data_IF_970889781050
#
_entry.id   IF_970889781050
#
_cell.length_a   1.000
_cell.length_b   1.000
_cell.length_c   1.000
_cell.angle_alpha   90.00
_cell.angle_beta   90.00
_cell.angle_gamma   90.00
#
_symmetry.space_group_name_H-M   'P 1'
#
loop_
_entity.id
_entity.type
_entity.pdbx_description
1 polymer ?
#
# COMPACT_ATOMS: atom_id res chain seq x y z
N UNK A 1 70.26 8.95 -54.12
CA UNK A 1 70.15 8.16 -52.59
C UNK A 1 68.72 8.91 -51.65
N UNK A 2 67.93 8.40 -51.76
CA UNK A 2 66.49 9.23 -51.64
C UNK A 2 66.04 7.67 -50.04
N UNK A 3 66.18 8.72 -48.90
CA UNK A 3 65.57 8.28 -47.89
C UNK A 3 63.88 8.61 -48.11
N UNK A 4 63.32 7.19 -47.70
CA UNK A 4 61.66 7.66 -47.52
C UNK A 4 61.33 7.11 -45.66
N UNK A 5 60.78 8.11 -45.37
CA UNK A 5 60.45 8.45 -43.65
C UNK A 5 59.13 7.69 -43.73
N UNK A 6 58.33 6.73 -43.27
CA UNK A 6 57.27 6.72 -43.02
C UNK A 6 57.03 6.74 -41.65
N UNK A 7 55.99 7.80 -41.53
CA UNK A 7 55.11 7.99 -40.61
C UNK A 7 54.35 7.08 -40.38
N UNK A 8 54.50 6.12 -39.29
CA UNK A 8 53.57 5.52 -38.58
C UNK A 8 52.16 6.31 -38.08
N UNK A 9 50.70 6.35 -37.95
CA UNK A 9 49.69 7.28 -37.29
C UNK A 9 49.51 6.30 -36.59
N UNK A 10 49.67 5.71 -35.10
CA UNK A 10 49.08 5.12 -34.34
C UNK A 10 47.48 6.02 -33.76
N UNK A 11 46.64 5.75 -34.39
CA UNK A 11 45.16 5.80 -33.60
C UNK A 11 44.78 5.25 -32.56
N UNK A 12 44.89 5.83 -31.44
CA UNK A 12 44.52 5.25 -30.25
C UNK A 12 43.00 5.44 -30.12
N UNK A 13 42.44 4.39 -30.21
CA UNK A 13 41.26 4.24 -30.08
C UNK A 13 40.66 4.22 -28.37
N UNK A 14 39.92 5.44 -27.93
CA UNK A 14 39.63 5.31 -26.38
C UNK A 14 38.29 4.80 -26.52
N UNK A 15 38.21 3.59 -26.25
CA UNK A 15 36.53 2.89 -25.50
C UNK A 15 36.33 3.50 -24.27
N UNK A 16 35.31 4.01 -24.52
CA UNK A 16 34.60 4.53 -23.90
C UNK A 16 33.72 3.68 -23.22
N UNK A 17 33.95 3.52 -22.34
CA UNK A 17 33.08 2.21 -21.27
C UNK A 17 31.84 3.31 -20.53
N UNK A 18 31.06 3.42 -21.48
CA UNK A 18 29.87 3.40 -20.73
C UNK A 18 29.58 3.03 -19.67
N UNK A 19 29.93 3.60 -18.29
CA UNK A 19 29.46 3.09 -17.09
C UNK A 19 27.94 3.11 -17.34
N UNK A 20 27.18 2.32 -17.44
CA UNK A 20 25.98 1.92 -17.06
C UNK A 20 26.11 1.82 -15.81
N UNK A 21 25.04 3.66 -15.57
CA UNK A 21 24.66 3.44 -14.04
C UNK A 21 23.33 2.64 -13.65
N UNK A 22 24.00 1.36 -13.01
CA UNK A 22 23.15 0.50 -12.48
C UNK A 22 21.87 1.17 -11.51
N UNK A 23 20.77 1.63 -12.26
CA UNK A 23 20.08 1.98 -10.56
C UNK A 23 20.20 0.99 -10.26
N UNK A 24 20.52 1.10 -9.06
CA UNK A 24 20.38 0.24 -7.37
C UNK A 24 18.54 -0.06 -7.60
N UNK A 25 18.38 -0.93 -7.83
CA UNK A 25 16.60 -1.84 -7.05
C UNK A 25 16.97 -1.89 -5.29
N UNK A 26 15.51 -1.38 -4.67
CA UNK A 26 15.27 -1.15 -3.32
C UNK A 26 14.78 -2.43 -3.15
N UNK A 27 15.32 -3.23 -2.19
CA UNK A 27 14.22 -4.59 -1.00
C UNK A 27 13.94 -4.10 0.38
N UNK A 28 12.88 -3.50 0.88
CA UNK A 28 12.82 -3.06 2.60
C UNK A 28 11.94 -4.52 2.82
N UNK A 29 12.67 -5.05 3.93
CA UNK A 29 11.57 -6.09 4.83
C UNK A 29 11.34 -5.75 5.73
N UNK A 30 9.82 -5.87 5.99
CA UNK A 30 9.59 -6.12 7.88
C UNK A 30 9.13 -6.93 8.79
N UNK A 31 9.31 -6.77 9.45
CA UNK A 31 8.97 -8.09 10.39
C UNK A 31 8.29 -7.63 12.01
N UNK A 32 7.65 -8.35 12.19
CA UNK A 32 6.62 -8.17 13.95
C UNK A 32 7.94 -8.22 14.97
N UNK A 33 6.96 -8.04 16.17
CA UNK A 33 7.97 -7.57 17.04
C UNK A 33 8.74 -9.31 17.75
N UNK A 34 8.10 -10.49 17.01
CA UNK A 34 8.54 -11.70 17.07
C UNK A 34 9.66 -11.95 16.29
N UNK A 35 10.63 -11.11 15.18
CA UNK A 35 11.57 -11.28 14.31
C UNK A 35 10.66 -12.19 12.83
N UNK A 36 9.75 -12.93 12.51
CA UNK A 36 9.15 -13.24 11.69
C UNK A 36 8.33 -11.83 10.51
N UNK A 37 9.25 -12.25 9.59
CA UNK A 37 8.83 -11.73 8.47
C UNK A 37 7.35 -11.29 7.94
N UNK A 38 7.18 -10.01 7.96
CA UNK A 38 5.55 -9.78 7.36
C UNK A 38 5.35 -9.24 6.32
N UNK A 39 6.08 -8.42 5.61
CA UNK A 39 6.19 -7.75 4.01
C UNK A 39 7.09 -7.90 3.53
N UNK A 40 7.28 -7.82 2.50
CA UNK A 40 9.13 -7.31 1.48
C UNK A 40 8.20 -6.41 0.23
N UNK A 41 8.68 -5.55 0.29
CA UNK A 41 8.51 -4.23 -0.44
C UNK A 41 9.79 -4.28 -1.68
N UNK A 42 9.45 -4.50 -2.75
CA UNK A 42 10.69 -4.63 -4.06
C UNK A 42 10.62 -3.35 -4.76
N UNK A 43 11.56 -2.52 -5.12
CA UNK A 43 10.69 -1.20 -6.08
C UNK A 43 12.21 -1.63 -7.30
N UNK A 44 12.03 -1.37 -8.46
CA UNK A 44 12.58 -1.48 -9.75
C UNK A 44 12.02 -0.51 -10.58
N UNK A 45 13.32 0.57 -11.02
CA UNK A 45 12.47 1.76 -11.67
C UNK A 45 11.24 2.50 -11.22
N UNK A 46 10.07 1.92 -12.12
CA UNK A 46 8.79 2.67 -11.59
C UNK A 46 8.19 1.73 -11.17
N UNK A 47 8.40 0.51 -11.40
CA UNK A 47 7.52 -0.77 -10.95
C UNK A 47 8.10 -0.48 -9.20
N UNK A 48 6.78 -0.90 -8.01
CA UNK A 48 6.98 -1.49 -6.87
C UNK A 48 6.05 -2.73 -6.49
N UNK A 49 6.48 -3.81 -5.93
CA UNK A 49 6.46 -5.13 -5.37
C UNK A 49 5.91 -4.93 -3.91
N UNK A 50 4.26 -5.45 -3.51
CA UNK A 50 4.97 -5.45 -1.74
C UNK A 50 3.92 -7.58 -2.12
N UNK A 51 4.60 -8.08 -1.52
CA UNK A 51 4.18 -9.37 -0.76
C UNK A 51 4.34 -10.04 0.40
N UNK A 52 3.53 -10.48 1.50
CA UNK A 52 3.69 -11.37 2.70
C UNK A 52 5.06 -12.29 2.40
N UNK A 53 5.74 -12.90 2.94
CA UNK A 53 6.56 -14.32 2.80
C UNK A 53 5.62 -15.32 3.29
N UNK A 54 5.77 -16.30 1.84
CA UNK A 54 4.66 -17.28 2.52
C UNK A 54 3.47 -17.76 1.85
N UNK A 55 2.96 -16.35 0.95
CA UNK A 55 2.27 -16.36 0.68
C UNK A 55 2.26 -15.77 -1.03
N UNK A 56 1.34 -17.10 -2.20
CA UNK A 56 1.15 -16.83 -3.72
C UNK A 56 0.97 -15.26 -4.41
N UNK A 57 0.05 -14.60 -3.28
CA UNK A 57 -0.44 -13.29 -3.59
C UNK A 57 0.11 -12.10 -3.21
N UNK A 58 0.80 -11.25 -4.64
CA UNK A 58 0.96 -9.91 -4.40
C UNK A 58 0.68 -8.77 -4.82
N UNK A 59 0.73 -7.32 -4.99
CA UNK A 59 0.61 -6.65 -5.13
C UNK A 59 1.81 -5.93 -5.86
N UNK A 60 1.57 -5.01 -7.06
CA UNK A 60 2.67 -4.25 -7.98
C UNK A 60 1.84 -3.25 -7.92
N UNK A 61 2.76 -1.92 -8.18
CA UNK A 61 2.43 -0.70 -8.32
C UNK A 61 2.85 -0.61 -9.85
N UNK A 62 2.25 -0.19 -10.73
CA UNK A 62 2.87 0.65 -11.91
C UNK A 62 3.08 1.70 -12.16
N UNK A 63 3.89 2.66 -11.83
CA UNK A 63 4.06 3.97 -11.79
C UNK A 63 3.84 4.75 -13.11
N UNK A 64 3.95 4.22 -13.81
CA UNK A 64 3.64 4.71 -15.31
C UNK A 64 2.33 4.78 -16.30
N UNK A 65 1.61 3.95 -15.50
CA UNK A 65 -0.04 3.29 -16.05
C UNK A 65 -0.34 4.16 -14.36
N UNK A 66 -0.08 4.58 -13.40
CA UNK A 66 -0.71 4.66 -12.29
C UNK A 66 -1.73 4.08 -11.47
N UNK A 67 -1.22 2.43 -11.53
CA UNK A 67 -2.85 1.86 -11.02
C UNK A 67 -2.11 0.62 -10.23
N UNK A 68 -2.75 -0.16 -9.21
CA UNK A 68 -1.86 -1.38 -8.87
C UNK A 68 -2.59 -2.94 -9.48
N UNK A 69 -2.17 -4.04 -9.52
CA UNK A 69 -2.30 -5.01 -9.80
C UNK A 69 -1.82 -6.25 -8.96
N UNK A 70 -3.52 -6.47 -8.44
CA UNK A 70 -3.04 -7.64 -7.76
C UNK A 70 -3.35 -8.89 -8.36
N UNK A 71 -2.17 -10.19 -7.87
CA UNK A 71 -1.75 -11.23 -8.57
C UNK A 71 -2.21 -12.32 -7.95
N UNK A 72 -2.55 -13.02 -8.01
CA UNK A 72 -3.09 -14.28 -7.54
C UNK A 72 -2.39 -15.58 -8.41
N UNK A 73 -1.05 -16.10 -8.02
CA UNK A 73 -0.28 -16.56 -8.54
C UNK A 73 -0.65 -18.30 -8.24
N UNK A 74 -1.17 -18.86 -7.85
CA UNK A 74 -1.61 -19.84 -8.04
C UNK A 74 -3.24 -20.21 -8.67
N UNK A 75 -3.97 -19.04 -8.60
CA UNK A 75 -5.05 -19.12 -9.93
C UNK A 75 -4.30 -18.73 -11.37
N UNK A 76 -3.36 -18.25 -11.22
CA UNK A 76 -2.70 -17.51 -12.14
C UNK A 76 -3.39 -16.71 -12.80
N UNK A 77 -4.22 -15.44 -12.35
CA UNK A 77 -4.85 -14.47 -12.81
C UNK A 77 -4.33 -13.05 -11.76
N UNK A 78 -4.82 -12.13 -13.11
CA UNK A 78 -4.59 -10.67 -11.91
C UNK A 78 -5.63 -9.63 -12.44
N UNK A 79 -6.32 -8.54 -11.60
CA UNK A 79 -7.26 -8.16 -11.51
C UNK A 79 -5.98 -6.36 -11.64
N UNK A 80 -6.27 -5.20 -12.48
CA UNK A 80 -5.92 -4.14 -12.66
C UNK A 80 -6.91 -3.05 -11.64
N UNK A 81 -6.07 -1.94 -11.06
CA UNK A 81 -7.01 -1.00 -10.01
C UNK A 81 -6.69 0.06 -10.44
N UNK A 82 -7.35 0.97 -10.91
CA UNK A 82 -6.96 2.09 -11.38
C UNK A 82 -7.63 3.38 -10.93
N UNK A 83 -7.65 4.16 -10.69
CA UNK A 83 -8.38 5.72 -9.83
C UNK A 83 -10.01 5.50 -10.73
N UNK A 84 -9.92 5.24 -11.55
CA UNK A 84 -11.05 5.21 -12.50
C UNK A 84 -11.86 3.63 -12.13
N UNK A 85 -11.54 2.52 -11.78
CA UNK A 85 -11.96 1.02 -11.19
C UNK A 85 -12.21 1.54 -9.62
N UNK A 86 -11.85 2.41 -9.00
CA UNK A 86 -11.80 2.37 -7.63
C UNK A 86 -13.40 3.68 -7.56
N UNK A 87 -13.37 4.34 -8.51
CA UNK A 87 -13.94 5.85 -8.47
C UNK A 87 -15.82 4.91 -8.32
N UNK A 88 -15.40 4.40 -9.81
CA UNK A 88 -16.60 3.16 -10.30
C UNK A 88 -17.42 2.22 -8.87
N UNK A 89 -16.19 1.65 -8.56
CA UNK A 89 -16.83 0.93 -7.67
C UNK A 89 -17.54 1.36 -6.18
N UNK A 90 -16.80 2.54 -6.11
CA UNK A 90 -17.38 3.22 -4.63
C UNK A 90 -18.89 3.58 -5.20
N UNK A 91 -18.81 4.27 -6.36
CA UNK A 91 -20.41 4.73 -7.05
C UNK A 91 -21.54 3.93 -6.83
N UNK A 92 -21.04 2.58 -6.98
CA UNK A 92 -21.55 1.21 -7.30
C UNK A 92 -22.29 0.92 -5.81
N UNK A 93 -21.70 1.01 -4.93
CA UNK A 93 -21.81 0.67 -3.40
C UNK A 93 -22.75 1.86 -3.03
N UNK A 94 -22.24 2.82 -3.23
CA UNK A 94 -23.44 3.75 -2.89
C UNK A 94 -24.55 3.91 -3.30
N UNK A 95 -24.54 3.46 -4.68
CA UNK A 95 -26.11 2.99 -5.11
C UNK A 95 -26.88 1.83 -4.45
N UNK A 96 -25.69 0.48 -3.99
CA UNK A 96 -26.65 -0.38 -3.45
C UNK A 96 -27.05 0.04 -2.45
N UNK A 97 -26.49 1.02 -1.55
CA UNK A 97 -26.74 1.31 0.16
C UNK A 97 -28.04 2.59 -0.44
N UNK A 98 -28.16 2.97 -1.49
CA UNK A 98 -29.29 3.69 -0.90
C UNK A 98 -30.59 3.24 -2.01
N UNK A 99 -30.63 2.24 -2.25
CA UNK A 99 -31.50 1.31 -2.96
C UNK A 99 -32.09 0.51 -1.54
N UNK A 100 -30.73 -0.33 -1.02
CA UNK A 100 -31.07 -1.06 0.16
C UNK A 100 -31.88 -0.06 1.13
N UNK A 101 -31.52 1.03 1.43
CA UNK A 101 -31.71 2.01 2.73
C UNK A 101 -33.59 1.91 3.11
N UNK A 102 -34.27 2.19 2.13
CA UNK A 102 -35.57 1.85 2.36
C UNK A 102 -35.93 0.49 3.13
N UNK A 103 -35.18 -0.27 2.23
CA UNK A 103 -35.70 -1.62 3.30
C UNK A 103 -35.16 -1.81 4.23
N UNK A 104 -34.28 -1.71 4.92
CA UNK A 104 -33.14 -1.43 6.19
C UNK A 104 -34.16 -0.29 6.84
N UNK A 105 -34.83 0.78 6.36
CA UNK A 105 -35.47 1.44 7.25
C UNK A 105 -36.81 0.75 7.78
N UNK A 106 -37.34 -0.34 6.61
CA UNK A 106 -38.54 -0.94 7.00
C UNK A 106 -38.38 -1.94 8.08
N UNK A 107 -36.93 -2.48 7.98
CA UNK A 107 -36.54 -4.14 8.67
C UNK A 107 -36.57 -3.60 10.14
N UNK A 108 -36.07 -2.03 10.28
CA UNK A 108 -35.63 -1.43 11.84
C UNK A 108 -37.11 -0.59 11.88
N UNK A 109 -37.72 -0.87 11.82
CA UNK A 109 -39.41 -0.03 12.39
C UNK A 109 -40.19 -1.36 12.61
N UNK A 110 -39.79 -2.54 12.42
CA UNK A 110 -40.30 -3.96 12.36
C UNK A 110 -39.15 -4.43 13.87
N UNK A 111 -38.18 -4.60 13.69
CA UNK A 111 -37.29 -4.51 15.45
C UNK A 111 -37.62 -3.68 16.00
N UNK A 112 -38.39 -2.49 16.31
CA UNK A 112 -38.71 -1.88 17.47
C UNK A 112 -40.04 -2.31 18.25
N UNK A 113 -40.87 -3.55 16.73
CA UNK A 113 -42.24 -3.63 17.21
C UNK A 113 -41.80 -4.93 18.13
N UNK A 114 -40.55 -5.82 18.34
CA UNK A 114 -40.25 -6.32 19.46
C UNK A 114 -40.01 -6.66 20.50
N UNK A 115 -40.30 -7.53 21.36
CA UNK A 115 -39.47 -7.92 22.34
C UNK A 115 -37.95 -7.42 23.38
N UNK A 116 -37.57 -6.83 23.66
CA UNK A 116 -35.92 -6.34 23.77
C UNK A 116 -35.71 -7.40 23.69
N UNK A 117 -35.43 -8.73 24.32
CA UNK A 117 -34.92 -10.04 24.41
C UNK A 117 -34.65 -10.56 23.11
N UNK A 118 -36.05 -10.97 21.91
CA UNK A 118 -36.11 -11.21 20.54
C UNK A 118 -35.13 -10.07 19.55
N UNK A 119 -35.44 -8.67 19.75
CA UNK A 119 -34.51 -7.32 19.13
C UNK A 119 -33.01 -7.80 19.17
N UNK A 120 -32.64 -7.86 20.39
CA UNK A 120 -30.94 -7.98 20.76
C UNK A 120 -30.52 -9.59 20.03
N UNK A 121 -31.35 -10.65 20.13
CA UNK A 121 -31.07 -11.85 19.55
C UNK A 121 -30.80 -11.57 17.89
N UNK A 122 -31.56 -11.00 17.07
CA UNK A 122 -31.62 -10.54 15.98
C UNK A 122 -30.55 -9.89 15.65
N UNK A 123 -30.67 -8.71 16.26
CA UNK A 123 -29.25 -7.81 15.98
C UNK A 123 -28.06 -8.48 15.90
N UNK A 124 -27.63 -9.60 17.02
CA UNK A 124 -26.53 -10.00 16.76
C UNK A 124 -26.47 -10.89 16.03
N UNK A 125 -27.30 -11.40 15.92
CA UNK A 125 -27.62 -12.40 14.27
C UNK A 125 -27.04 -11.73 13.20
N UNK A 126 -27.64 -10.22 13.25
CA UNK A 126 -27.52 -9.47 11.83
C UNK A 126 -26.07 -8.55 11.56
N UNK A 127 -25.37 -8.88 12.92
CA UNK A 127 -23.97 -8.31 12.93
C UNK A 127 -23.98 -6.82 12.41
N UNK A 128 -22.60 -7.42 10.87
CA UNK A 128 -22.10 -5.96 10.36
C UNK A 128 -23.35 -5.43 9.25
N UNK A 129 -24.65 -6.40 9.14
CA UNK A 129 -26.00 -5.63 7.96
C UNK A 129 -26.47 -4.81 9.20
N UNK A 130 -26.49 -4.93 10.09
CA UNK A 130 -27.08 -3.97 11.03
C UNK A 130 -26.85 -2.72 11.11
N UNK A 131 -25.70 -2.41 10.67
CA UNK A 131 -24.92 -1.04 10.29
C UNK A 131 -24.82 -0.90 8.70
N UNK A 132 -25.21 -1.62 8.22
CA UNK A 132 -25.24 -1.58 6.67
C UNK A 132 -26.52 -0.62 6.75
N UNK A 133 -26.33 0.67 5.81
CA UNK A 133 -27.23 1.35 5.63
C UNK A 133 -27.84 2.24 6.69
N UNK A 134 -27.19 2.46 8.03
CA UNK A 134 -27.01 3.04 8.92
C UNK A 134 -27.06 4.51 7.91
N UNK A 135 -28.15 5.20 7.97
CA UNK A 135 -27.92 6.49 7.15
C UNK A 135 -26.60 7.88 8.22
N UNK A 136 -26.38 7.25 9.12
CA UNK A 136 -25.21 8.60 10.09
C UNK A 136 -24.96 7.55 10.59
N UNK A 137 -23.58 6.85 9.65
CA UNK A 137 -22.18 6.71 9.94
C UNK A 137 -22.03 8.10 10.06
N UNK A 138 -20.68 8.92 11.08
CA UNK A 138 -20.53 10.21 11.16
C UNK A 138 -19.27 9.39 10.54
N UNK A 139 -19.01 10.52 9.56
CA UNK A 139 -17.64 10.08 8.55
C UNK A 139 -16.52 9.75 9.39
N UNK A 140 -15.53 8.96 8.92
CA UNK A 140 -14.97 8.56 10.08
C UNK A 140 -13.87 9.68 10.17
N UNK A 141 -13.64 10.50 11.25
CA UNK A 141 -12.26 11.26 11.46
C UNK A 141 -11.10 10.97 10.80
N UNK A 142 -10.64 12.12 9.54
CA UNK A 142 -8.76 11.74 9.13
C UNK A 142 -7.93 11.32 10.15
N UNK A 143 -7.00 11.25 9.47
CA UNK A 143 -5.91 10.44 10.75
C UNK A 143 -4.93 11.78 10.07
N UNK A 144 -4.56 12.57 11.39
CA UNK A 144 -3.51 13.18 11.36
C UNK A 144 -2.32 12.89 11.72
N UNK A 145 -1.45 12.99 10.85
CA UNK A 145 0.10 12.38 11.95
C UNK A 145 0.51 13.85 12.84
N UNK A 146 1.05 13.91 14.17
CA UNK A 146 1.36 14.76 14.63
C UNK A 146 2.60 14.24 15.37
N UNK A 147 3.68 15.41 14.60
CA UNK A 147 5.00 15.01 14.96
C UNK A 147 5.26 14.92 16.48
N UNK A 148 6.18 14.03 17.08
CA UNK A 148 6.35 14.07 18.39
C UNK A 148 8.30 14.06 18.60
N UNK A 149 9.24 13.59 18.33
CA UNK A 149 10.03 13.82 18.31
C UNK A 149 11.14 12.88 16.82
N UNK A 150 12.30 13.08 17.06
CA UNK A 150 13.15 11.95 16.62
C UNK A 150 13.50 10.80 17.32
N UNK A 151 13.78 9.64 16.34
CA UNK A 151 14.56 8.51 17.24
C UNK A 151 15.31 7.59 16.57
N UNK A 152 15.60 6.77 17.10
CA UNK A 152 16.36 5.67 15.87
C UNK A 152 16.05 3.89 16.30
N UNK A 153 15.01 3.51 15.53
CA UNK A 153 14.71 2.01 15.32
C UNK A 153 15.19 1.50 14.31
N UNK A 154 15.36 0.47 15.38
CA UNK A 154 16.30 -1.34 14.04
C UNK A 154 17.21 -0.49 13.06
N UNK A 155 18.28 0.16 13.71
CA UNK A 155 19.27 0.72 13.31
C UNK A 155 19.15 2.07 12.38
N UNK A 156 17.87 2.80 12.17
CA UNK A 156 17.65 4.13 10.98
C UNK A 156 17.24 5.45 12.22
N UNK A 157 17.73 6.12 11.72
CA UNK A 157 17.34 7.43 12.03
C UNK A 157 16.18 8.08 11.47
N UNK A 158 14.93 8.17 12.43
CA UNK A 158 13.37 8.30 11.44
C UNK A 158 13.20 9.44 12.62
N UNK A 159 11.87 9.96 12.00
CA UNK A 159 10.99 10.91 12.67
C UNK A 159 9.91 10.58 13.29
N UNK A 160 10.00 10.34 14.76
CA UNK A 160 8.05 9.75 15.02
C UNK A 160 6.90 10.46 15.06
N UNK A 161 6.27 10.21 14.84
CA UNK A 161 4.45 10.26 14.15
C UNK A 161 3.58 9.86 15.45
N UNK A 162 2.90 10.52 15.89
CA UNK A 162 1.25 9.91 16.41
C UNK A 162 0.24 10.17 15.20
N UNK A 163 0.00 8.95 15.01
CA UNK A 163 -1.78 8.80 14.37
C UNK A 163 -2.47 9.23 14.57
N UNK A 164 -3.11 10.33 14.76
CA UNK A 164 -4.69 10.59 15.65
C UNK A 164 -5.60 10.32 15.01
N UNK A 165 -6.58 9.90 15.59
CA UNK A 165 -8.22 9.82 14.71
C UNK A 165 -8.87 11.05 15.52
N UNK A 166 -9.29 12.45 15.61
CA UNK A 166 -9.66 12.62 16.13
C UNK A 166 -8.53 13.02 17.36
N UNK A 167 -9.22 12.85 18.77
CA UNK A 167 -8.52 12.41 20.20
C UNK A 167 -7.96 11.25 20.35
N UNK A 168 -7.80 10.25 19.54
CA UNK A 168 -6.99 9.05 19.93
C UNK A 168 -6.00 8.69 18.81
N UNK A 169 -5.25 8.17 19.55
CA UNK A 169 -4.20 8.10 19.17
C UNK A 169 -4.27 6.68 18.63
N UNK A 170 -4.04 6.57 17.53
CA UNK A 170 -4.45 4.91 16.83
C UNK A 170 -3.32 4.28 16.76
N UNK A 171 -2.03 5.00 15.95
CA UNK A 171 -1.26 4.11 15.64
C UNK A 171 0.35 4.80 15.90
N UNK A 172 1.22 4.25 15.95
CA UNK A 172 2.61 5.49 16.31
C UNK A 172 3.50 4.96 15.22
N UNK A 173 4.24 6.23 14.19
CA UNK A 173 4.88 5.66 12.91
C UNK A 173 6.12 6.29 12.98
N UNK A 174 7.51 5.96 13.20
CA UNK A 174 8.85 6.19 12.38
C UNK A 174 9.27 6.22 10.83
N UNK A 175 9.37 7.54 10.93
CA UNK A 175 9.42 7.64 9.05
C UNK A 175 11.19 8.42 8.74
N UNK A 176 11.62 7.51 8.22
CA UNK A 176 13.04 7.77 7.84
C UNK A 176 12.98 8.37 6.39
N UNK A 177 14.00 9.33 6.64
CA UNK A 177 14.36 10.02 5.13
C UNK A 177 14.74 8.76 4.08
N UNK A 178 14.60 8.95 3.18
CA UNK A 178 15.77 7.67 1.56
C UNK A 178 16.98 7.98 2.01
N UNK A 179 17.51 9.04 2.35
CA UNK A 179 18.86 8.46 2.57
C UNK A 179 19.20 7.64 3.64
N UNK A 180 18.57 8.07 5.09
CA UNK A 180 18.68 7.50 6.55
C UNK A 180 18.05 5.79 6.56
N UNK A 181 17.07 5.44 5.48
CA UNK A 181 16.59 4.32 5.28
C UNK A 181 17.31 3.50 4.21
N UNK A 182 18.24 3.75 3.36
CA UNK A 182 19.35 3.15 2.55
C UNK A 182 18.77 3.18 1.15
N UNK A 183 17.63 3.88 0.91
CA UNK A 183 16.79 3.67 -0.44
C UNK A 183 16.92 4.77 -1.32
N UNK A 184 16.97 4.41 -2.65
CA UNK A 184 17.52 5.47 -3.79
C UNK A 184 16.67 6.48 -3.89
N UNK A 185 16.61 7.44 -4.38
CA UNK A 185 15.98 8.74 -4.58
C UNK A 185 15.30 8.27 -5.36
N UNK A 186 15.15 7.76 -6.65
CA UNK A 186 14.15 7.20 -7.86
C UNK A 186 12.90 5.94 -6.86
N UNK A 187 13.68 5.43 -6.26
CA UNK A 187 12.96 4.14 -6.04
C UNK A 187 12.26 4.73 -4.56
N UNK A 188 12.84 6.03 -4.03
CA UNK A 188 11.58 6.57 -2.85
C UNK A 188 10.88 7.59 -3.79
N UNK A 189 10.87 7.65 -4.98
CA UNK A 189 9.95 8.60 -5.56
C UNK A 189 8.72 7.21 -5.96
N UNK A 190 9.44 6.41 -6.36
CA UNK A 190 8.44 5.19 -6.63
C UNK A 190 6.99 4.91 -5.62
N UNK A 191 8.14 3.92 -4.66
CA UNK A 191 7.34 3.99 -3.02
C UNK A 191 6.70 5.10 -2.28
N UNK A 192 6.85 6.73 -2.89
CA UNK A 192 5.74 7.30 -2.42
C UNK A 192 4.88 7.45 -2.88
N UNK A 193 4.79 7.58 -4.80
CA UNK A 193 3.85 7.27 -5.47
C UNK A 193 2.63 6.32 -5.04
N UNK A 194 3.61 5.06 -4.88
CA UNK A 194 2.66 3.99 -4.48
C UNK A 194 1.85 4.22 -3.84
N UNK A 195 2.03 4.66 -2.05
CA UNK A 195 1.56 4.98 -0.73
C UNK A 195 0.89 6.17 -1.00
N UNK A 196 0.83 7.35 -2.03
CA UNK A 196 0.30 7.61 -2.53
C UNK A 196 -1.37 7.68 -2.96
N UNK A 197 -0.76 6.67 -4.05
CA UNK A 197 -2.13 5.68 -4.33
C UNK A 197 -3.14 5.31 -3.50
N UNK A 198 -2.07 4.42 -2.81
CA UNK A 198 -3.00 3.44 -1.60
C UNK A 198 -4.05 4.52 -0.60
N UNK A 199 -3.52 5.21 -0.55
CA UNK A 199 -3.73 6.24 0.64
C UNK A 199 -4.80 7.28 -0.09
N UNK A 200 -4.83 7.68 -1.56
CA UNK A 200 -6.20 7.86 -2.19
C UNK A 200 -7.14 6.59 -2.47
N UNK A 201 -6.44 5.24 -2.46
CA UNK A 201 -7.82 4.51 -2.42
C UNK A 201 -8.30 4.06 -0.70
N UNK A 202 -8.01 3.82 0.12
CA UNK A 202 -8.51 4.16 1.00
C UNK A 202 -9.01 5.05 1.97
N UNK A 203 -9.08 6.36 1.53
CA UNK A 203 -9.93 7.23 1.50
C UNK A 203 -11.12 7.44 0.90
N UNK A 204 -11.29 6.28 -0.54
CA UNK A 204 -12.55 6.71 -1.22
C UNK A 204 -13.20 5.04 -0.62
N UNK A 205 -12.81 3.89 -0.40
CA UNK A 205 -13.06 2.85 0.81
C UNK A 205 -13.52 3.58 2.06
N UNK A 206 -12.81 4.51 2.68
CA UNK A 206 -13.39 4.69 4.25
C UNK A 206 -14.79 5.81 4.34
N UNK A 207 -15.04 5.57 3.09
CA UNK A 207 -16.18 6.85 2.45
C UNK A 207 -17.50 5.55 2.55
N UNK A 208 -17.02 4.38 2.65
CA UNK A 208 -17.99 3.06 2.24
C UNK A 208 -18.18 2.28 3.36
N UNK A 209 -17.11 2.59 4.31
CA UNK A 209 -16.71 1.57 5.40
C UNK A 209 -16.48 2.04 6.73
N UNK A 210 -17.09 2.20 7.49
CA UNK A 210 -16.64 3.29 8.86
C UNK A 210 -15.60 1.49 9.52
N UNK A 211 -16.11 0.78 9.23
CA UNK A 211 -15.89 -0.66 9.86
C UNK A 211 -14.67 -1.64 9.50
N UNK A 212 -13.89 -1.39 8.01
CA UNK A 212 -12.60 -1.33 7.75
C UNK A 212 -11.81 -1.50 8.58
N UNK A 213 -11.91 -1.63 9.91
CA UNK A 213 -10.20 -1.55 10.52
C UNK A 213 -9.35 -2.61 10.59
N UNK A 214 -8.08 -2.03 10.78
CA UNK A 214 -6.90 -2.78 10.97
C UNK A 214 -5.93 -2.05 9.86
N UNK A 215 -4.48 -2.19 9.78
CA UNK A 215 -3.56 -2.12 9.41
C UNK A 215 -3.60 -0.81 7.85
N UNK A 216 -4.72 -0.23 7.91
CA UNK A 216 -3.94 0.86 7.15
C UNK A 216 -3.85 2.16 7.12
N UNK A 217 -4.03 2.54 8.41
CA UNK A 217 -3.37 3.90 9.42
C UNK A 217 -2.61 4.73 9.04
N UNK A 218 -1.58 3.75 8.50
CA UNK A 218 -0.12 4.34 8.06
C UNK A 218 -0.29 4.93 6.98
N UNK A 219 -0.75 4.33 5.75
CA UNK A 219 -0.87 4.88 4.73
C UNK A 219 -1.90 6.08 4.52
N UNK A 220 -2.17 6.47 5.24
CA UNK A 220 -3.72 7.48 5.06
C UNK A 220 -2.71 8.59 5.78
N UNK A 221 -1.83 8.55 6.62
CA UNK A 221 -0.89 10.36 6.83
C UNK A 221 -0.30 11.13 6.08
N UNK A 222 -0.19 12.57 5.52
CA UNK A 222 0.26 12.80 4.93
C UNK A 222 1.65 13.21 4.89
N UNK A 223 2.53 12.56 5.99
CA UNK A 223 3.80 12.75 6.00
C UNK A 223 4.62 12.11 5.07
N UNK A 224 6.08 12.32 4.35
CA UNK A 224 6.54 11.90 3.60
C UNK A 224 8.26 10.89 4.13
N UNK A 225 8.27 9.69 3.87
CA UNK A 225 9.16 9.06 4.28
C UNK A 225 8.95 7.37 4.03
N UNK A 226 10.42 7.05 4.35
CA UNK A 226 10.14 5.49 4.31
C UNK A 226 9.39 4.94 5.90
N UNK A 227 8.48 4.44 6.14
CA UNK A 227 7.95 3.69 7.38
C UNK A 227 9.52 2.52 7.69
N UNK A 228 9.91 3.12 8.89
CA UNK A 228 10.87 1.92 9.19
C UNK A 228 10.12 1.50 10.64
N UNK A 229 9.51 2.07 11.44
CA UNK A 229 8.50 1.32 12.18
C UNK A 229 7.19 1.58 12.59
N UNK A 230 6.19 0.99 12.62
CA UNK A 230 4.58 1.06 12.87
C UNK A 230 4.30 0.21 13.66
N UNK A 231 3.52 1.08 15.24
CA UNK A 231 2.72 0.40 15.80
C UNK A 231 1.68 0.78 16.28
N UNK A 232 0.50 -0.43 16.26
CA UNK A 232 -0.75 -0.20 16.31
C UNK A 232 -1.05 -0.39 17.38
N UNK A 233 -1.96 0.63 17.85
CA UNK A 233 -2.57 0.55 19.23
C UNK A 233 -4.26 -0.36 19.41
N UNK A 234 -4.57 -0.24 18.70
CA UNK A 234 -5.66 -1.11 18.20
C UNK A 234 -5.22 -2.23 17.40
N UNK A 235 -5.76 -3.85 18.00
CA UNK A 235 -4.95 -4.67 17.71
C UNK A 235 -3.38 -5.28 17.88
N UNK A 236 -2.95 -4.40 18.34
CA UNK A 236 -1.19 -4.44 19.14
C UNK A 236 -0.50 -5.11 18.18
N UNK A 237 -0.14 -4.90 16.90
CA UNK A 237 0.87 -5.33 15.68
C UNK A 237 1.75 -3.99 15.83
N UNK A 238 3.13 -4.51 15.95
CA UNK A 238 4.14 -3.78 15.98
C UNK A 238 5.16 -4.29 14.80
N UNK A 239 5.47 -3.77 13.74
CA UNK A 239 6.40 -4.23 12.47
C UNK A 239 7.49 -3.19 12.56
N UNK A 240 8.26 -3.62 11.96
CA UNK A 240 9.61 -2.57 11.68
C UNK A 240 10.52 -3.36 10.68
N UNK A 241 11.29 -2.22 10.38
CA UNK A 241 12.70 -2.95 8.63
C UNK A 241 13.49 -3.59 9.64
N UNK A 242 13.89 -4.94 9.27
CA UNK A 242 14.93 -6.06 9.85
C UNK A 242 15.86 -5.46 8.33
N UNK A 243 15.67 -5.10 7.50
CA UNK A 243 16.38 -5.76 6.38
C UNK A 243 16.79 -4.11 5.22
N UNK A 244 17.22 -3.64 4.25
CA UNK A 244 17.34 -2.71 3.51
C UNK A 244 18.38 -3.22 2.62
N UNK A 245 18.11 -3.56 1.34
CA UNK A 245 19.10 -3.88 0.23
C UNK A 245 18.93 -3.39 -0.83
N UNK A 246 20.46 -3.00 -1.68
CA UNK A 246 20.11 -2.65 -2.85
C UNK A 246 20.45 -3.38 -4.37
N UNK A 247 20.45 -4.76 -3.61
CA UNK A 247 20.78 -5.72 -4.86
C UNK A 247 19.95 -5.85 -6.27
N UNK A 248 20.20 -6.12 -6.90
CA UNK A 248 19.35 -6.10 -7.81
C UNK A 248 18.36 -7.09 -8.17
N UNK A 249 17.10 -6.74 -8.65
CA UNK A 249 16.07 -7.53 -8.82
C UNK A 249 15.96 -8.08 -9.92
N UNK A 250 15.57 -9.50 -10.28
CA UNK A 250 14.85 -9.91 -11.75
C UNK A 250 13.58 -9.51 -11.76
N UNK A 251 14.10 -8.96 -13.07
CA UNK A 251 12.86 -8.26 -13.73
C UNK A 251 11.10 -9.34 -13.87
N UNK A 252 12.02 -10.38 -14.46
CA UNK A 252 10.33 -11.72 -13.92
C UNK A 252 9.97 -11.61 -12.68
N UNK A 253 9.95 -11.09 -11.63
CA UNK A 253 9.31 -10.31 -10.78
C UNK A 253 8.32 -9.46 -10.83
N UNK A 254 8.55 -8.75 -11.65
CA UNK A 254 7.84 -7.29 -11.64
C UNK A 254 6.73 -7.98 -13.34
N UNK A 255 7.28 -9.18 -13.93
CA UNK A 255 6.62 -9.13 -15.03
C UNK A 255 6.01 -10.72 -15.30
N UNK A 256 6.15 -11.71 -14.42
CA UNK A 256 5.34 -12.68 -14.64
C UNK A 256 3.76 -13.05 -14.53
N UNK A 257 3.23 -11.86 -14.08
CA UNK A 257 1.72 -12.24 -14.36
C UNK A 257 1.04 -11.64 -15.80
N UNK A 258 1.90 -11.07 -16.62
CA UNK A 258 1.79 -10.50 -17.60
C UNK A 258 1.19 -11.87 -18.75
N UNK A 259 1.80 -13.31 -18.34
CA UNK A 259 1.12 -14.65 -18.46
C UNK A 259 -0.11 -15.12 -18.13
N UNK A 260 -0.97 -14.42 -16.67
CA UNK A 260 -1.83 -14.66 -16.41
C UNK A 260 -2.78 -14.47 -16.77
N UNK A 261 -4.12 -14.42 -16.70
CA UNK A 261 -5.36 -14.61 -16.70
C UNK A 261 -5.79 -13.11 -16.40
N UNK A 262 -6.38 -11.88 -17.48
CA UNK A 262 -6.52 -10.93 -16.36
C UNK A 262 -7.89 -11.38 -15.93
N UNK A 263 -8.60 -10.78 -14.44
CA UNK A 263 -9.50 -10.71 -14.41
C UNK A 263 -10.14 -9.12 -14.33
N UNK A 264 -11.48 -8.99 -14.15
CA UNK A 264 -12.04 -7.71 -14.24
C UNK A 264 -13.26 -7.14 -12.55
N UNK A 265 -12.71 -6.56 -11.77
CA UNK A 265 -13.64 -6.14 -10.67
C UNK A 265 -14.88 -6.53 -10.64
N UNK A 266 -15.44 -7.67 -9.94
CA UNK A 266 -16.57 -7.83 -9.79
C UNK A 266 -17.83 -6.59 -10.11
N UNK A 267 -18.38 -6.73 -10.98
CA UNK A 267 -19.51 -5.36 -11.17
C UNK A 267 -20.65 -5.99 -10.08
N UNK A 268 -20.89 -5.21 -9.61
CA UNK A 268 -21.99 -4.92 -8.29
C UNK A 268 -23.46 -4.69 -8.88
N UNK A 269 -24.10 -6.00 -9.48
CA UNK A 269 -25.46 -5.95 -9.99
C UNK A 269 -26.59 -6.43 -9.39
#
# INVERSE_FOLDING_TARGET
MNARIFSALSVLVLAQSAASITRADSTITMQDAGGTPQAVIEVKGNMARLSTPGESDYMLYDGARDLIIHVDSDEQQYMEIDRNTVSEFSAAITQMQQDMAPQIAQMREQLKSLPPEQRAMIEQQMGAMANFGAAETKPAEPIELVKRGSDKVAGFKCQVYDAMQGQEKVSEVCLATAADAGVSKSDFKTLSAMMGFMREMASSAQKLSADLGGGQHIMLGGAEGVPVSVKEFKGGHEYAVSDVSDKALDAARFDAYKSYRQERMPSLQ
#
